data_IF_856772849401
#
_entry.id   IF_856772849401
#
_cell.length_a   1.000
_cell.length_b   1.000
_cell.length_c   1.000
_cell.angle_alpha   90.00
_cell.angle_beta   90.00
_cell.angle_gamma   90.00
#
_symmetry.space_group_name_H-M   'P 1'
#
loop_
_entity.id
_entity.type
_entity.pdbx_description
1 polymer ?
#
# COMPACT_ATOMS: atom_id res chain seq x y z
N UNK A 1 12.87 -6.69 4.14
CA UNK A 1 11.83 -5.62 3.53
C UNK A 1 11.59 -4.66 4.13
N UNK A 2 10.51 -5.59 5.00
CA UNK A 2 9.58 -4.88 6.06
C UNK A 2 10.32 -4.09 7.12
N UNK A 3 10.17 -2.95 7.50
CA UNK A 3 10.66 -1.64 8.14
C UNK A 3 11.96 -0.47 7.50
N UNK A 4 12.27 -1.32 6.10
CA UNK A 4 13.43 -0.57 5.35
C UNK A 4 13.19 0.90 4.85
N UNK A 5 14.40 1.23 4.68
CA UNK A 5 13.89 3.57 4.03
C UNK A 5 14.01 2.87 2.42
N UNK A 6 13.76 3.44 2.03
CA UNK A 6 13.39 4.10 0.65
C UNK A 6 13.34 5.20 0.02
N UNK A 7 13.83 5.74 -1.23
CA UNK A 7 13.43 7.17 -1.55
C UNK A 7 12.43 7.43 -2.36
N UNK A 8 11.71 8.54 -2.17
CA UNK A 8 10.06 8.79 -2.62
C UNK A 8 10.20 8.25 -4.15
N UNK A 9 10.92 8.57 -5.00
CA UNK A 9 10.94 8.39 -6.24
C UNK A 9 10.74 6.40 -6.31
N UNK A 10 11.86 5.53 -6.08
CA UNK A 10 11.77 4.20 -5.82
C UNK A 10 10.83 3.69 -5.82
N UNK A 11 10.41 3.82 -4.15
CA UNK A 11 8.96 3.72 -3.54
C UNK A 11 7.88 3.99 -4.44
N UNK A 12 7.78 4.82 -5.30
CA UNK A 12 6.43 5.23 -6.49
C UNK A 12 6.86 4.23 -7.56
N UNK A 13 7.74 3.66 -8.09
CA UNK A 13 8.26 2.81 -9.22
C UNK A 13 7.90 1.43 -8.67
N UNK A 14 8.50 0.76 -7.38
CA UNK A 14 7.96 -0.11 -6.70
C UNK A 14 6.41 -0.54 -6.73
N UNK A 15 5.87 0.61 -6.53
CA UNK A 15 4.08 0.95 -6.14
C UNK A 15 3.75 0.05 -7.27
N UNK A 16 4.09 1.13 -8.91
CA UNK A 16 4.08 0.58 -9.97
C UNK A 16 3.88 -0.56 -11.03
N UNK A 17 4.96 -1.14 -10.14
CA UNK A 17 5.04 -2.88 -10.50
C UNK A 17 4.57 -3.01 -9.66
N UNK A 18 4.21 -2.91 -8.58
CA UNK A 18 3.55 -4.25 -7.21
C UNK A 18 2.28 -4.24 -7.78
N UNK A 19 1.39 -2.88 -7.82
CA UNK A 19 0.08 -2.94 -8.59
C UNK A 19 0.08 -3.36 -9.99
N UNK A 20 0.94 -3.38 -10.79
CA UNK A 20 0.61 -3.50 -12.29
C UNK A 20 -0.29 -2.93 -13.02
N UNK A 21 -0.30 -3.15 -14.47
CA UNK A 21 -1.39 -2.34 -15.01
C UNK A 21 -3.02 -2.58 -14.51
N UNK A 22 -3.83 -1.61 -14.85
CA UNK A 22 -5.03 -1.88 -14.98
C UNK A 22 -6.00 -1.07 -13.16
N UNK A 23 -4.16 -1.04 -12.15
CA UNK A 23 -4.86 -0.43 -10.93
C UNK A 23 -5.53 0.37 -10.72
N UNK A 24 -6.27 0.67 -9.35
CA UNK A 24 -7.27 2.12 -9.65
C UNK A 24 -7.41 2.33 -8.11
N UNK A 25 -7.73 3.81 -7.86
CA UNK A 25 -7.92 4.31 -6.84
C UNK A 25 -9.52 4.20 -6.55
N UNK A 26 -10.14 3.20 -6.04
CA UNK A 26 -11.57 3.17 -5.84
C UNK A 26 -12.71 4.35 -5.50
N UNK A 27 -11.60 5.14 -4.26
CA UNK A 27 -11.66 6.09 -3.92
C UNK A 27 -10.38 7.34 -4.46
N UNK A 28 -11.49 8.30 -5.30
CA UNK A 28 -10.09 9.31 -5.49
C UNK A 28 -9.51 10.32 -4.59
N UNK A 29 -8.23 10.53 -4.55
CA UNK A 29 -7.05 10.89 -3.17
C UNK A 29 -7.15 10.49 -1.78
N UNK A 30 -7.88 9.34 -2.02
CA UNK A 30 -7.94 8.29 -0.90
C UNK A 30 -5.87 7.91 -0.50
N UNK A 31 -5.35 7.90 -1.17
CA UNK A 31 -3.99 7.47 -1.09
C UNK A 31 -3.96 6.01 -1.04
N UNK A 32 -5.09 5.28 -1.41
CA UNK A 32 -5.11 3.55 -1.32
C UNK A 32 -5.24 3.21 -2.71
N UNK A 33 -4.56 2.43 -3.68
CA UNK A 33 -4.81 1.87 -4.92
C UNK A 33 -4.83 0.52 -4.85
N UNK A 34 -5.38 0.05 -5.75
CA UNK A 34 -5.81 -1.45 -5.66
C UNK A 34 -5.80 -2.06 -7.32
N UNK A 35 -4.47 -3.21 -7.44
CA UNK A 35 -4.72 -3.79 -8.05
C UNK A 35 -5.82 -4.49 -9.36
N UNK A 36 -5.35 -4.77 -10.29
CA UNK A 36 -6.53 -5.28 -11.26
C UNK A 36 -7.92 -6.32 -10.85
N UNK A 37 -6.67 -7.27 -10.02
CA UNK A 37 -7.11 -8.77 -9.59
C UNK A 37 -7.11 -8.25 -7.70
N UNK A 38 -7.14 -7.26 -7.75
CA UNK A 38 -8.10 -7.21 -5.86
C UNK A 38 -7.03 -7.54 -4.86
N UNK A 39 -5.86 -8.58 -5.26
CA UNK A 39 -5.10 -9.34 -4.35
C UNK A 39 -4.14 -8.28 -3.73
N UNK A 40 -3.73 -7.35 -3.96
CA UNK A 40 -2.79 -5.87 -3.86
C UNK A 40 -3.23 -4.92 -3.71
N UNK A 41 -2.70 -4.25 -2.50
CA UNK A 41 -2.54 -2.44 -2.24
C UNK A 41 -1.96 -1.84 -1.94
N UNK A 42 -1.46 -0.61 -2.61
CA UNK A 42 -0.54 0.22 -2.14
C UNK A 42 -1.51 1.05 -1.20
N UNK A 43 -0.90 1.76 0.13
CA UNK A 43 -1.26 2.75 0.37
C UNK A 43 -0.08 3.92 1.39
N UNK A 44 -1.01 4.81 0.73
CA UNK A 44 -0.02 6.18 1.04
C UNK A 44 -0.57 7.51 1.86
N UNK A 45 -2.12 7.01 2.18
CA UNK A 45 -2.84 8.12 2.79
C UNK A 45 -1.93 9.61 4.07
N UNK A 46 -2.35 10.41 3.48
CA UNK A 46 -2.08 11.66 4.72
C UNK A 46 -1.41 11.40 5.68
N UNK A 47 -1.66 10.25 6.92
CA UNK A 47 -1.34 10.03 7.84
C UNK A 47 0.03 9.18 8.01
N UNK A 48 0.21 8.64 6.87
CA UNK A 48 1.22 7.54 6.36
C UNK A 48 2.36 8.18 6.19
N UNK A 49 2.50 9.46 5.10
CA UNK A 49 3.09 10.30 4.65
C UNK A 49 3.93 11.34 5.09
N UNK A 50 2.71 11.61 6.15
CA UNK A 50 3.47 13.06 7.20
C UNK A 50 4.10 11.89 8.75
N UNK A 51 4.04 10.53 8.44
CA UNK A 51 4.73 10.29 9.67
C UNK A 51 3.71 10.37 10.88
N UNK A 52 2.29 10.56 11.36
CA UNK A 52 1.75 10.86 11.73
C UNK A 52 1.50 9.76 13.08
N UNK A 53 1.74 8.34 12.40
CA UNK A 53 2.44 7.27 13.39
C UNK A 53 3.37 6.15 12.95
N UNK A 54 3.18 5.19 13.26
CA UNK A 54 4.63 4.13 12.19
C UNK A 54 5.78 4.49 12.76
N UNK A 55 6.54 5.45 13.45
CA UNK A 55 7.26 5.50 13.40
C UNK A 55 8.42 6.99 12.30
N UNK A 56 7.25 6.83 11.40
CA UNK A 56 7.50 8.14 10.39
C UNK A 56 7.11 7.97 9.44
N UNK A 57 7.70 9.10 8.26
CA UNK A 57 6.83 9.12 6.84
C UNK A 57 7.02 7.43 6.11
N UNK A 58 5.93 7.04 6.08
CA UNK A 58 6.05 5.57 5.01
C UNK A 58 5.13 5.60 4.25
N UNK A 59 5.11 4.42 3.41
CA UNK A 59 3.87 3.34 2.77
C UNK A 59 4.00 2.50 2.83
N UNK A 60 2.66 1.60 2.79
CA UNK A 60 2.05 0.00 2.82
C UNK A 60 2.26 -0.79 2.14
N UNK A 61 2.34 -1.86 1.54
CA UNK A 61 2.31 -2.77 0.41
C UNK A 61 1.67 -3.85 1.29
N UNK A 62 0.37 -3.89 0.69
CA UNK A 62 -0.65 -5.11 1.57
C UNK A 62 -0.93 -6.01 0.39
N UNK A 63 -0.56 -7.51 1.16
CA UNK A 63 -1.48 -8.13 0.22
C UNK A 63 -3.18 -8.59 0.63
N UNK A 64 -3.54 -9.08 -0.12
CA UNK A 64 -4.89 -9.23 -0.14
C UNK A 64 -6.14 -10.83 -0.08
N UNK A 65 -6.40 -11.12 0.53
CA UNK A 65 -7.10 -12.40 -0.08
C UNK A 65 -8.45 -12.23 0.41
N UNK A 66 -9.53 -13.02 0.19
CA UNK A 66 -11.20 -13.19 0.28
C UNK A 66 -10.57 -13.62 1.63
N UNK A 67 -11.70 -12.93 2.97
CA UNK A 67 -11.76 -13.01 4.35
C UNK A 67 -12.95 -14.26 4.19
N UNK A 68 -12.46 -15.48 4.96
CA UNK A 68 -13.26 -16.93 5.00
C UNK A 68 -14.49 -16.68 5.77
N UNK A 69 -14.40 -15.68 6.74
CA UNK A 69 -15.97 -15.17 7.67
C UNK A 69 -16.67 -14.32 7.32
N UNK A 70 -16.26 -13.77 6.50
CA UNK A 70 -16.87 -12.67 5.04
C UNK A 70 -16.68 -12.51 3.81
N UNK A 71 -17.06 -13.29 3.00
CA UNK A 71 -17.01 -13.73 1.92
C UNK A 71 -17.01 -13.02 0.68
N UNK A 72 -17.74 -11.71 0.97
CA UNK A 72 -17.40 -10.69 0.25
C UNK A 72 -16.13 -9.50 0.70
N UNK A 73 -15.61 -9.59 1.29
CA UNK A 73 -15.01 -8.32 2.00
C UNK A 73 -13.09 -9.41 1.57
N UNK A 74 -12.27 -7.97 1.60
CA UNK A 74 -10.90 -8.98 1.38
C UNK A 74 -10.17 -8.57 2.48
N UNK A 75 -9.34 -9.29 2.62
CA UNK A 75 -8.85 -8.97 4.37
C UNK A 75 -6.90 -8.92 3.77
N UNK A 76 -6.56 -8.14 4.75
CA UNK A 76 -4.92 -7.94 4.50
C UNK A 76 -4.53 -8.74 5.48
N UNK A 77 -3.74 -9.65 4.68
CA UNK A 77 -2.42 -10.60 5.15
C UNK A 77 -1.27 -10.53 4.84
N UNK A 78 -0.56 -9.58 4.75
CA UNK A 78 0.68 -8.77 4.75
C UNK A 78 0.05 -7.66 4.80
N UNK A 79 1.42 -7.20 5.16
CA UNK A 79 1.49 -5.39 5.47
C UNK A 79 3.00 -5.06 5.74
N UNK A 80 3.60 -4.44 4.64
CA UNK A 80 5.17 -4.29 4.52
C UNK A 80 5.34 -2.92 4.37
N UNK A 81 5.87 -2.30 5.62
CA UNK A 81 6.20 -0.81 5.55
C UNK A 81 7.53 -0.65 4.96
N UNK A 82 7.69 0.83 4.26
CA UNK A 82 8.18 1.10 3.84
C UNK A 82 8.66 2.45 4.20
N UNK A 83 9.63 3.02 4.87
CA UNK A 83 9.90 4.38 5.78
C UNK A 83 10.53 5.09 4.45
N UNK A 84 9.85 6.22 3.70
CA UNK A 84 10.24 7.74 3.08
C UNK A 84 11.36 8.12 3.28
N UNK A 85 12.48 8.23 2.72
CA UNK A 85 13.85 9.14 2.85
C UNK A 85 14.13 10.08 1.72
N UNK A 86 14.06 10.80 2.00
CA UNK A 86 14.86 12.03 1.11
C UNK A 86 16.32 13.09 1.54
#
# INVERSE_FOLDING_TARGET
MDGTSMKTNDVLNLASDFLGEGYTEPKAGSGRFISADGTRAFRMGESDILGRHGGGPHVNFEMLELNPIKPNKMQVITDIHIYLED
#
